data_IF_001685962822
#
_entry.id   IF_001685962822
#
_cell.length_a   1.000
_cell.length_b   1.000
_cell.length_c   1.000
_cell.angle_alpha   90.00
_cell.angle_beta   90.00
_cell.angle_gamma   90.00
#
_symmetry.space_group_name_H-M   'P 1'
#
loop_
_entity.id
_entity.type
_entity.pdbx_description
1 polymer ?
#
# COMPACT_ATOMS: atom_id res chain seq x y z
N UNK A 1 -11.22 -14.12 -17.39
CA UNK A 1 -9.91 -13.94 -16.85
C UNK A 1 -9.21 -12.76 -16.82
N UNK A 2 -8.66 -12.52 -15.36
CA UNK A 2 -8.20 -11.51 -15.07
C UNK A 2 -6.74 -10.97 -15.36
N UNK A 3 -6.57 -10.14 -15.95
CA UNK A 3 -4.87 -9.99 -16.47
C UNK A 3 -3.54 -9.67 -15.83
N UNK A 4 -2.57 -10.72 -15.86
CA UNK A 4 -1.85 -11.15 -15.02
C UNK A 4 -0.72 -9.55 -15.64
N UNK A 5 -0.30 -8.49 -14.65
CA UNK A 5 0.16 -7.96 -15.18
C UNK A 5 1.65 -8.33 -14.39
N UNK A 6 2.58 -8.04 -15.38
CA UNK A 6 4.07 -7.39 -14.92
C UNK A 6 4.73 -6.21 -14.28
N UNK A 7 5.31 -6.34 -12.90
CA UNK A 7 5.33 -5.45 -12.01
C UNK A 7 6.92 -5.20 -11.60
N UNK A 8 7.72 -4.32 -11.89
CA UNK A 8 8.95 -4.42 -11.35
C UNK A 8 8.08 -4.43 -9.07
N UNK A 9 8.85 -5.56 -8.98
CA UNK A 9 8.85 -5.93 -7.42
C UNK A 9 9.66 -5.18 -6.78
N UNK A 10 11.06 -4.79 -7.32
CA UNK A 10 11.40 -3.71 -6.38
C UNK A 10 10.99 -2.22 -6.33
N UNK A 11 10.77 -1.79 -7.01
CA UNK A 11 9.82 -0.37 -7.25
C UNK A 11 8.61 -0.15 -6.51
N UNK A 12 8.03 -1.45 -6.74
CA UNK A 12 6.41 -2.06 -5.54
C UNK A 12 7.01 -2.07 -4.04
N UNK A 13 7.90 -2.45 -3.79
CA UNK A 13 8.50 -2.79 -2.39
C UNK A 13 9.31 -1.20 -1.58
N UNK A 14 9.37 -0.52 -2.84
CA UNK A 14 9.87 0.99 -2.61
C UNK A 14 8.84 1.69 -2.09
N UNK A 15 7.89 1.48 -3.03
CA UNK A 15 6.76 2.32 -3.02
C UNK A 15 6.12 2.16 -1.54
N UNK A 16 5.85 1.05 -0.97
CA UNK A 16 5.48 0.37 0.25
C UNK A 16 6.18 0.75 1.35
N UNK A 17 7.32 0.70 1.43
CA UNK A 17 8.76 1.11 2.01
C UNK A 17 8.62 2.71 2.46
N UNK A 18 8.48 3.16 1.58
CA UNK A 18 8.38 4.67 2.16
C UNK A 18 7.06 4.98 2.33
N UNK A 19 5.53 4.70 1.66
CA UNK A 19 4.49 4.88 1.98
C UNK A 19 4.16 4.16 3.92
N UNK A 20 5.16 3.00 3.81
CA UNK A 20 4.65 2.55 5.28
C UNK A 20 5.80 3.55 6.71
N UNK A 21 7.25 4.13 6.27
CA UNK A 21 7.81 4.82 7.03
C UNK A 21 7.11 6.08 6.96
N UNK A 22 6.49 6.45 6.61
CA UNK A 22 5.83 7.97 5.90
C UNK A 22 4.79 7.72 7.00
N UNK A 23 3.64 7.08 7.10
CA UNK A 23 2.67 6.65 8.36
C UNK A 23 3.47 5.94 10.02
N UNK A 24 4.76 5.62 9.67
CA UNK A 24 5.18 5.36 11.14
C UNK A 24 5.64 6.79 11.68
N UNK A 25 6.41 7.78 10.67
CA UNK A 25 6.73 8.75 11.12
C UNK A 25 5.22 9.77 11.62
N UNK A 26 4.23 9.67 10.98
CA UNK A 26 2.73 10.65 11.27
C UNK A 26 2.73 10.24 12.25
N UNK A 27 2.01 9.18 12.71
CA UNK A 27 2.35 8.26 14.48
C UNK A 27 3.26 8.81 15.08
N UNK A 28 4.83 8.62 15.03
CA UNK A 28 5.45 9.22 15.95
C UNK A 28 5.41 10.85 16.35
N UNK A 29 5.15 11.40 15.41
CA UNK A 29 4.84 13.07 15.54
C UNK A 29 3.29 13.49 15.82
N UNK A 30 2.38 12.86 15.67
CA UNK A 30 1.20 12.35 16.36
C UNK A 30 0.80 13.79 15.28
N UNK A 31 0.90 13.81 13.77
CA UNK A 31 0.45 14.47 12.51
C UNK A 31 -0.61 13.99 11.74
N UNK A 32 -1.67 14.03 12.16
CA UNK A 32 -3.21 13.90 11.61
C UNK A 32 -2.73 14.00 9.81
N UNK A 33 -2.52 15.01 9.62
CA UNK A 33 -2.44 15.65 7.77
C UNK A 33 -1.14 14.57 6.89
N UNK A 34 -0.20 14.14 7.70
CA UNK A 34 1.01 12.65 7.00
C UNK A 34 -0.15 11.58 6.72
N UNK A 35 -0.91 11.01 8.18
CA UNK A 35 -1.78 10.20 8.12
C UNK A 35 -3.25 9.91 6.50
N UNK A 36 -3.20 11.62 6.35
CA UNK A 36 -4.26 11.93 4.77
C UNK A 36 -3.28 11.72 3.92
N UNK A 37 -1.88 12.12 3.64
CA UNK A 37 -1.22 12.10 2.64
C UNK A 37 -0.82 11.00 2.05
N UNK A 38 -0.67 10.18 3.58
CA UNK A 38 -0.19 8.45 3.38
C UNK A 38 -1.59 7.68 2.50
N UNK A 39 -2.64 7.72 3.34
CA UNK A 39 -4.23 7.70 2.52
C UNK A 39 -4.17 7.48 1.65
N UNK A 40 -3.98 8.97 0.90
CA UNK A 40 -4.04 9.20 -0.81
C UNK A 40 -3.11 8.63 -1.56
N UNK A 41 -1.98 8.50 -1.32
CA UNK A 41 -1.14 7.80 -1.63
C UNK A 41 -1.38 6.29 -1.94
N UNK A 42 -1.80 5.90 -0.88
CA UNK A 42 -2.43 4.33 -1.18
C UNK A 42 -3.93 4.46 -2.27
N UNK A 43 -4.41 5.42 -2.11
CA UNK A 43 -5.96 5.73 -3.34
C UNK A 43 -5.51 5.66 -4.48
N UNK A 44 -4.41 6.43 -4.91
CA UNK A 44 -3.95 6.34 -5.81
C UNK A 44 -3.31 5.41 -6.49
N UNK A 45 -2.51 4.66 -5.69
CA UNK A 45 -2.10 3.40 -6.38
C UNK A 45 -3.19 2.20 -6.50
N UNK A 46 -4.81 2.55 -5.79
CA UNK A 46 -5.85 1.68 -5.98
C UNK A 46 -6.27 1.79 -7.52
N UNK A 47 -5.89 3.32 -7.65
CA UNK A 47 -6.87 3.29 -9.33
C UNK A 47 -5.96 2.43 -10.43
N UNK A 48 -4.44 2.82 -10.01
CA UNK A 48 -3.80 2.44 -10.99
C UNK A 48 -2.40 3.07 -9.97
N UNK A 49 -1.46 1.63 -10.51
CA UNK A 49 -0.02 1.46 -10.09
C UNK A 49 1.16 2.45 -11.16
N UNK A 50 0.26 2.66 -12.39
CA UNK A 50 1.01 3.69 -13.02
C UNK A 50 0.54 5.05 -12.93
N UNK A 51 -0.39 5.51 -11.64
CA UNK A 51 -0.70 6.60 -11.61
C UNK A 51 0.35 7.19 -10.28
N UNK A 52 0.97 6.12 -9.61
CA UNK A 52 1.29 6.52 -8.79
C UNK A 52 3.08 7.19 -8.59
N UNK A 53 2.92 8.06 -8.40
CA UNK A 53 4.45 8.99 -8.85
C UNK A 53 5.90 8.47 -8.43
N UNK A 54 5.50 7.76 -7.04
CA UNK A 54 6.58 6.88 -6.69
C UNK A 54 6.85 5.87 -7.17
N UNK A 55 6.32 5.04 -7.35
CA UNK A 55 6.18 3.45 -8.03
C UNK A 55 7.34 4.26 -9.72
N UNK A 56 6.47 5.26 -10.37
CA UNK A 56 7.12 5.60 -11.65
C UNK A 56 8.69 6.49 -11.62
N UNK A 57 8.75 7.00 -10.71
CA UNK A 57 9.74 7.89 -10.40
C UNK A 57 11.16 6.64 -9.87
N UNK A 58 10.75 5.89 -9.11
CA UNK A 58 11.76 4.64 -8.88
C UNK A 58 11.99 3.86 -10.24
N UNK A 59 10.99 3.60 -11.15
CA UNK A 59 11.23 2.68 -11.89
C UNK A 59 12.24 3.22 -13.07
N UNK A 60 11.35 4.89 -13.26
CA UNK A 60 12.29 5.43 -14.07
C UNK A 60 14.41 5.50 -13.69
N UNK A 61 14.51 5.80 -12.54
CA UNK A 61 15.65 6.15 -11.63
C UNK A 61 16.37 4.86 -11.90
N UNK A 62 15.93 3.35 -11.46
CA UNK A 62 16.14 2.58 -11.08
C UNK A 62 16.62 1.90 -12.43
N UNK A 63 16.09 2.02 -14.07
CA UNK A 63 16.28 1.86 -14.75
C UNK A 63 17.07 2.65 -16.29
N UNK A 64 17.20 4.00 -15.81
CA UNK A 64 17.81 4.54 -16.59
C UNK A 64 18.87 5.12 -15.90
N UNK A 65 19.07 5.23 -14.71
CA UNK A 65 20.68 5.56 -13.62
C UNK A 65 21.25 4.30 -13.20
N UNK A 66 20.48 3.57 -12.92
CA UNK A 66 20.90 2.07 -11.84
C UNK A 66 21.34 1.32 -12.23
N UNK A 67 20.74 0.82 -13.67
CA UNK A 67 20.76 -0.40 -14.65
C UNK A 67 20.23 -1.75 -14.08
N UNK A 68 19.32 -1.46 -13.21
CA UNK A 68 19.29 -2.49 -12.35
C UNK A 68 19.01 -3.70 -13.35
N UNK A 69 18.97 -5.02 -12.85
CA UNK A 69 18.11 -5.94 -13.33
C UNK A 69 16.78 -6.23 -12.65
N UNK A 70 15.72 -6.06 -14.03
CA UNK A 70 14.42 -5.82 -13.89
C UNK A 70 14.15 -7.18 -13.37
N UNK A 71 13.14 -7.01 -11.93
CA UNK A 71 12.46 -8.47 -11.50
C UNK A 71 11.37 -8.38 -11.65
N UNK A 72 10.62 -9.12 -12.66
CA UNK A 72 9.36 -9.31 -12.85
C UNK A 72 8.58 -10.01 -12.00
N UNK A 73 7.79 -9.59 -11.33
CA UNK A 73 7.12 -10.28 -10.48
C UNK A 73 5.11 -10.44 -11.42
N UNK A 74 4.47 -11.02 -11.67
CA UNK A 74 3.19 -11.32 -12.25
C UNK A 74 2.42 -11.68 -11.19
N UNK A 75 1.77 -10.76 -10.91
CA UNK A 75 0.64 -10.30 -9.77
C UNK A 75 -0.53 -9.87 -10.47
N UNK A 76 -1.89 -10.60 -10.21
CA UNK A 76 -3.54 -10.12 -10.60
C UNK A 76 -3.45 -8.83 -9.87
N UNK A 77 -3.79 -7.67 -11.19
CA UNK A 77 -4.14 -6.30 -10.90
C UNK A 77 -4.96 -6.35 -10.09
N UNK A 78 -6.40 -7.02 -10.38
CA UNK A 78 -7.56 -6.95 -9.27
C UNK A 78 -6.64 -6.74 -7.59
N UNK A 79 -5.75 -7.71 -7.37
CA UNK A 79 -5.40 -8.05 -5.96
C UNK A 79 -4.53 -7.14 -5.36
N UNK A 80 -3.80 -6.39 -6.10
CA UNK A 80 -3.20 -5.14 -6.12
C UNK A 80 -3.90 -4.11 -5.47
N UNK A 81 -4.78 -3.71 -6.14
CA UNK A 81 -5.79 -2.75 -6.40
C UNK A 81 -6.41 -2.82 -4.97
N UNK A 82 -7.15 -3.90 -4.86
CA UNK A 82 -7.89 -4.22 -3.48
C UNK A 82 -6.68 -4.10 -2.14
N UNK A 83 -5.60 -4.81 -2.24
CA UNK A 83 -4.86 -4.42 -0.90
C UNK A 83 -4.61 -2.51 -1.02
N UNK A 84 -4.14 -1.95 -2.10
CA UNK A 84 -4.15 -0.33 -2.16
C UNK A 84 -5.01 0.40 -1.58
N UNK A 85 -6.31 -0.19 -2.40
CA UNK A 85 -7.82 0.22 -1.53
C UNK A 85 -7.91 0.18 -0.44
N UNK A 86 -8.00 -1.14 -0.13
CA UNK A 86 -8.25 -1.64 1.35
C UNK A 86 -7.51 -0.88 2.57
N UNK A 87 -6.16 -0.37 2.03
CA UNK A 87 -5.23 0.30 3.10
C UNK A 87 -5.63 1.64 3.15
N UNK A 88 -5.52 2.08 1.86
CA UNK A 88 -6.25 3.68 1.36
C UNK A 88 -7.56 3.67 2.95
N UNK A 89 -8.56 3.00 2.51
CA UNK A 89 -9.80 2.97 3.41
C UNK A 89 -9.39 3.05 5.25
N UNK A 90 -8.52 1.87 5.48
CA UNK A 90 -8.46 2.09 6.48
C UNK A 90 -7.22 3.44 7.21
N UNK A 91 -6.47 4.18 6.46
CA UNK A 91 -5.80 5.43 6.43
C UNK A 91 -6.88 6.58 6.77
N UNK A 92 -7.58 6.54 5.84
CA UNK A 92 -9.06 7.11 5.83
C UNK A 92 -10.02 7.56 6.93
N UNK A 93 -10.23 6.02 7.34
CA UNK A 93 -11.25 6.20 8.22
C UNK A 93 -10.35 6.71 9.64
N UNK A 94 -8.96 6.24 9.70
CA UNK A 94 -8.53 6.46 11.01
C UNK A 94 -8.22 8.11 10.78
N UNK A 95 -7.79 8.77 9.87
CA UNK A 95 -7.98 10.31 9.71
C UNK A 95 -9.47 10.74 10.08
N UNK A 96 -10.35 10.65 10.10
CA UNK A 96 -11.26 11.06 10.06
C UNK A 96 -11.83 10.77 11.28
N UNK A 97 -11.21 9.77 12.18
CA UNK A 97 -11.64 9.84 13.85
C UNK A 97 -10.50 10.58 14.35
N UNK A 98 -9.43 10.72 13.93
CA UNK A 98 -8.65 11.66 14.20
C UNK A 98 -8.85 13.16 14.09
N UNK A 99 -9.26 13.35 12.86
CA UNK A 99 -10.14 14.66 12.72
C UNK A 99 -11.01 15.32 13.41
N UNK A 100 -11.70 14.17 14.33
CA UNK A 100 -12.83 14.74 14.69
C UNK A 100 -12.66 14.34 16.25
N UNK A 101 -11.87 13.75 16.98
CA UNK A 101 -11.18 13.91 18.19
C UNK A 101 -11.73 12.85 18.80
N UNK A 102 -12.23 11.69 17.78
CA UNK A 102 -13.05 10.35 18.35
C UNK A 102 -12.08 9.34 18.72
N UNK A 103 -11.55 8.38 19.55
CA UNK A 103 -11.07 7.39 19.38
C UNK A 103 -9.44 7.00 19.11
N UNK A 104 -9.17 8.41 19.53
CA UNK A 104 -7.79 8.92 19.06
C UNK A 104 -6.87 7.54 19.29
N UNK A 105 -6.48 7.32 20.49
CA UNK A 105 -5.88 6.22 20.93
C UNK A 105 -5.56 4.72 19.55
N UNK A 106 -7.55 4.77 19.26
CA UNK A 106 -7.32 3.90 18.72
C UNK A 106 -7.25 3.78 16.92
N UNK A 107 -7.28 4.83 16.73
CA UNK A 107 -7.05 5.61 15.11
C UNK A 107 -5.80 5.27 15.24
N UNK A 108 -4.52 6.17 15.97
CA UNK A 108 -3.37 5.41 16.00
C UNK A 108 -2.42 4.39 16.05
N UNK A 109 -3.39 2.94 16.86
CA UNK A 109 -3.24 2.09 17.01
C UNK A 109 -3.17 1.65 15.63
N UNK A 110 -4.47 1.56 15.18
CA UNK A 110 -4.83 1.13 13.69
C UNK A 110 -3.49 1.64 12.96
N UNK A 111 -3.47 2.81 12.66
CA UNK A 111 -2.38 3.48 11.84
C UNK A 111 -0.83 2.99 11.88
N UNK A 112 -0.75 2.49 13.24
CA UNK A 112 0.61 2.15 13.53
C UNK A 112 0.53 0.59 13.17
N UNK A 113 -0.35 -0.68 13.01
CA UNK A 113 -0.51 -1.76 12.71
C UNK A 113 -0.71 -1.62 11.11
N UNK A 114 -1.19 -0.70 10.88
CA UNK A 114 -1.24 -0.57 9.26
C UNK A 114 -0.08 -0.25 8.28
N UNK A 115 0.94 0.79 9.32
CA UNK A 115 1.86 1.12 8.86
C UNK A 115 3.11 0.19 8.67
N UNK A 116 3.11 -0.94 10.20
CA UNK A 116 3.93 -1.76 10.28
C UNK A 116 3.65 -3.29 9.12
N UNK A 117 2.31 -3.93 8.89
CA UNK A 117 1.86 -4.73 7.93
C UNK A 117 2.28 -3.79 6.51
N UNK A 118 2.27 -2.79 6.27
CA UNK A 118 2.31 -2.21 4.99
C UNK A 118 4.42 -2.04 4.81
N UNK A 119 4.92 -2.20 6.24
CA UNK A 119 6.40 -2.26 5.83
C UNK A 119 6.79 -4.04 5.95
N UNK A 120 6.78 -4.81 6.39
CA UNK A 120 6.34 -6.32 6.28
C UNK A 120 6.17 -6.76 5.09
N UNK A 121 4.87 -6.00 3.86
CA UNK A 121 4.69 -6.20 2.99
C UNK A 121 5.46 -6.07 1.84
N UNK A 122 6.88 -5.09 1.85
CA UNK A 122 7.82 -4.55 1.84
C UNK A 122 8.73 -5.44 1.49
N UNK A 123 9.10 -5.98 2.59
CA UNK A 123 10.48 -6.83 3.00
C UNK A 123 10.26 -8.44 2.91
N UNK A 124 8.73 -8.70 3.45
CA UNK A 124 8.32 -10.21 3.12
C UNK A 124 7.65 -10.77 1.89
N UNK A 125 7.23 -9.56 0.71
CA UNK A 125 6.48 -9.59 0.13
C UNK A 125 5.09 -10.41 0.21
N UNK A 126 4.66 -10.66 1.27
CA UNK A 126 3.84 -11.25 1.72
C UNK A 126 2.99 -10.10 2.70
N UNK A 127 1.80 -9.70 2.18
CA UNK A 127 0.68 -9.11 2.37
C UNK A 127 -0.80 -9.90 3.40
N UNK A 128 -1.39 -9.35 4.13
CA UNK A 128 -2.46 -9.63 4.90
C UNK A 128 -3.57 -9.79 4.03
N UNK A 129 -3.62 -8.30 3.11
CA UNK A 129 -4.74 -8.39 2.31
C UNK A 129 -4.79 -8.92 1.32
N UNK A 130 -3.57 -9.31 0.38
CA UNK A 130 -3.03 -10.64 -0.77
C UNK A 130 -3.88 -11.62 0.14
N UNK A 131 -3.85 -12.31 0.90
CA UNK A 131 -4.34 -13.37 1.73
C UNK A 131 -5.67 -13.22 1.69
N UNK A 132 -6.22 -12.26 2.54
CA UNK A 132 -7.89 -12.00 2.35
C UNK A 132 -8.48 -12.23 0.90
N UNK A 133 -7.69 -11.22 -0.01
CA UNK A 133 -8.27 -11.67 -1.24
C UNK A 133 -8.61 -12.97 -2.13
N UNK A 134 -7.25 -13.59 -1.64
CA UNK A 134 -7.54 -15.18 -1.91
C UNK A 134 -8.60 -16.18 -1.49
N UNK A 135 -8.43 -15.66 -0.32
CA UNK A 135 -9.66 -16.49 0.48
C UNK A 135 -10.81 -15.97 0.32
N UNK A 136 -10.98 -14.53 0.03
CA UNK A 136 -12.17 -14.14 -0.42
C UNK A 136 -12.31 -14.74 -1.92
N UNK A 137 -11.39 -14.83 -3.23
CA UNK A 137 -11.66 -15.44 -4.10
C UNK A 137 -11.63 -17.12 -4.34
N UNK A 138 -11.23 -17.84 -3.14
CA UNK A 138 -11.48 -19.31 -2.87
C UNK A 138 -12.98 -19.48 -2.56
N UNK A 139 -13.44 -18.28 -1.60
CA UNK A 139 -15.19 -18.14 -1.03
C UNK A 139 -15.80 -17.98 -2.37
N UNK A 140 -15.82 -17.13 -3.16
CA UNK A 140 -16.74 -16.59 -4.20
C UNK A 140 -16.48 -17.22 -5.64
N UNK A 141 -15.68 -18.10 -5.99
CA UNK A 141 -14.72 -18.82 -6.87
C UNK A 141 -15.53 -20.41 -7.01
N UNK A 142 -16.33 -20.33 -6.23
CA UNK A 142 -16.89 -21.89 -5.61
C UNK A 142 -17.98 -22.67 -5.96
N UNK A 143 -18.00 -21.28 -7.34
CA UNK A 143 -18.89 -21.93 -8.59
C UNK A 143 -18.30 -22.64 -9.94
#
# INVERSE_FOLDING_TARGET
MQQCLIYNNSSLNFFRAVSGFLAMLAFLIQNNWLVLITGLLFFFGAFSVKFNFLYQFHNSVSSKLLKQKFTPIQKDSGELKFVYGFTATLFLISFFLLYFGKFVDFAWGVDLTVSFLTLLASFANICLASLMYVMFKKIFNKQ
#
